data_IF_248980693099
#
_entry.id   IF_248980693099
#
_cell.length_a   1.000
_cell.length_b   1.000
_cell.length_c   1.000
_cell.angle_alpha   90.00
_cell.angle_beta   90.00
_cell.angle_gamma   90.00
#
_symmetry.space_group_name_H-M   'P 1'
#
loop_
_entity.id
_entity.type
_entity.pdbx_description
1 polymer ?
#
# COMPACT_ATOMS: atom_id res chain seq x y z
N UNK A 1 -21.25 14.62 34.36
CA UNK A 1 -20.12 13.90 35.30
C UNK A 1 -20.30 12.08 34.09
N UNK A 2 -19.30 11.65 34.37
CA UNK A 2 -18.69 10.35 33.93
C UNK A 2 -19.44 9.16 34.09
N UNK A 3 -19.29 8.07 32.61
CA UNK A 3 -18.30 7.37 32.95
C UNK A 3 -18.07 6.53 31.34
N UNK A 4 -16.54 6.71 31.07
CA UNK A 4 -15.73 6.09 30.39
C UNK A 4 -16.18 4.23 29.89
N UNK A 5 -16.73 4.37 28.63
CA UNK A 5 -16.69 3.11 28.43
C UNK A 5 -15.31 2.55 27.71
N UNK A 6 -14.27 1.80 28.75
CA UNK A 6 -13.35 1.31 28.82
C UNK A 6 -12.87 0.07 27.18
N UNK A 7 -13.62 -0.15 26.40
CA UNK A 7 -13.70 -1.11 25.37
C UNK A 7 -13.58 -0.72 23.97
N UNK A 8 -13.38 0.82 24.02
CA UNK A 8 -12.37 0.73 22.25
C UNK A 8 -11.10 1.42 22.45
N UNK A 9 -10.54 -0.09 23.16
CA UNK A 9 -9.28 -0.24 22.39
C UNK A 9 -9.34 -0.84 21.10
N UNK A 10 -9.59 0.16 19.88
CA UNK A 10 -8.81 -0.24 18.74
C UNK A 10 -7.88 0.30 17.93
N UNK A 11 -6.73 0.46 19.05
CA UNK A 11 -5.23 0.86 18.95
C UNK A 11 -4.96 -0.64 18.41
N UNK A 12 -5.30 -0.79 16.65
CA UNK A 12 -4.15 -1.63 16.21
C UNK A 12 -3.89 -1.11 15.37
N UNK A 13 -2.86 -0.32 15.74
CA UNK A 13 -0.87 0.20 15.32
C UNK A 13 -0.64 -1.32 15.29
N UNK A 14 -0.73 -1.95 14.19
CA UNK A 14 0.12 -2.85 13.60
C UNK A 14 1.32 -2.48 12.65
N UNK A 15 2.67 -1.76 14.22
CA UNK A 15 3.90 -1.92 13.06
C UNK A 15 3.97 -2.59 11.87
N UNK A 16 4.66 -2.23 10.77
CA UNK A 16 5.31 -2.84 9.39
C UNK A 16 6.56 -2.28 9.51
N UNK A 17 7.49 -2.86 9.90
CA UNK A 17 9.08 -3.45 9.78
C UNK A 17 9.56 -2.61 8.72
N UNK A 18 11.09 -1.41 9.38
CA UNK A 18 12.09 -0.58 8.47
C UNK A 18 12.38 -1.72 7.00
N UNK A 19 11.88 -3.16 6.88
CA UNK A 19 12.71 -4.71 6.33
C UNK A 19 11.94 -4.93 4.59
N UNK A 20 11.17 -4.08 4.29
CA UNK A 20 10.34 -5.16 3.31
C UNK A 20 9.93 -3.12 2.11
N UNK A 21 10.43 -2.14 2.00
CA UNK A 21 9.60 -1.29 1.03
C UNK A 21 8.75 -1.21 0.59
N UNK A 22 7.53 -0.97 1.74
CA UNK A 22 6.11 -1.15 1.96
C UNK A 22 5.95 0.53 2.38
N UNK A 23 4.99 1.35 1.66
CA UNK A 23 4.60 2.42 1.76
C UNK A 23 3.36 2.61 2.48
N UNK A 24 3.31 3.34 3.56
CA UNK A 24 1.63 3.32 4.51
C UNK A 24 0.43 3.74 3.81
N UNK A 25 -0.04 3.15 3.57
CA UNK A 25 -1.59 3.72 2.92
C UNK A 25 -2.28 4.51 4.38
N UNK A 26 -2.41 5.53 3.73
CA UNK A 26 -3.24 6.66 4.83
C UNK A 26 -4.76 6.12 4.41
N UNK A 27 -5.74 6.28 5.93
CA UNK A 27 -6.77 5.90 6.13
C UNK A 27 -7.62 7.07 5.61
N UNK A 28 -8.09 6.86 4.30
CA UNK A 28 -9.29 7.49 4.00
C UNK A 28 -10.67 7.46 4.40
N UNK A 29 -11.22 8.22 5.17
CA UNK A 29 -12.81 8.25 5.87
C UNK A 29 -13.79 8.25 4.20
N UNK A 30 -13.48 9.06 3.59
CA UNK A 30 -14.60 9.14 2.37
C UNK A 30 -13.65 7.92 1.02
N UNK A 31 -14.40 6.88 1.06
CA UNK A 31 -13.59 6.14 0.07
C UNK A 31 -13.58 6.00 -1.27
N UNK A 32 -14.73 7.22 -1.87
CA UNK A 32 -15.60 7.34 -3.09
C UNK A 32 -14.62 8.56 -3.72
N UNK A 33 -14.65 9.59 -2.63
CA UNK A 33 -13.58 11.08 -2.98
C UNK A 33 -12.11 11.01 -2.87
N UNK A 34 -11.90 10.16 -1.75
CA UNK A 34 -10.59 10.18 -1.37
C UNK A 34 -9.68 8.88 -1.77
N UNK A 35 -10.17 8.07 -2.28
CA UNK A 35 -10.03 6.86 -2.85
C UNK A 35 -9.32 7.11 -4.08
N UNK A 36 -9.44 8.25 -4.77
CA UNK A 36 -8.77 8.20 -5.92
C UNK A 36 -7.36 8.85 -5.62
N UNK A 37 -7.17 9.67 -5.13
CA UNK A 37 -5.98 10.62 -4.46
C UNK A 37 -4.75 9.80 -4.50
N UNK A 38 -3.57 10.22 -5.34
CA UNK A 38 -2.71 9.92 -5.52
C UNK A 38 -2.10 9.43 -4.18
N UNK A 39 -1.66 10.33 -3.32
CA UNK A 39 -1.33 9.83 -1.89
C UNK A 39 -2.07 8.31 -1.43
N UNK A 40 -3.53 8.15 -1.97
CA UNK A 40 -3.88 6.66 -1.26
C UNK A 40 -3.83 5.42 -2.09
N UNK A 41 -3.62 5.89 -3.73
CA UNK A 41 -3.57 5.09 -4.94
C UNK A 41 -2.39 4.54 -4.90
N UNK A 42 -1.40 5.34 -4.76
CA UNK A 42 0.03 4.80 -4.97
C UNK A 42 0.97 3.92 -3.97
N UNK A 43 0.23 4.51 -2.84
CA UNK A 43 1.23 2.68 -1.77
C UNK A 43 0.07 2.24 -1.97
N UNK A 44 -0.78 2.05 -2.25
CA UNK A 44 -2.03 0.45 -2.80
C UNK A 44 -1.27 0.09 -3.91
N UNK A 45 -0.86 0.65 -5.04
CA UNK A 45 -0.79 -0.02 -6.08
C UNK A 45 0.69 -0.64 -5.98
N UNK A 46 1.44 0.39 -5.21
CA UNK A 46 3.14 -0.29 -4.89
C UNK A 46 3.32 -1.22 -4.09
N UNK A 47 2.45 -1.25 -3.10
CA UNK A 47 2.35 -2.44 -1.80
C UNK A 47 1.90 -3.67 -2.58
N UNK A 48 0.69 -3.79 -3.92
CA UNK A 48 0.64 -4.93 -4.78
C UNK A 48 1.35 -5.53 -5.41
N UNK A 49 2.56 -4.58 -5.73
CA UNK A 49 3.85 -5.47 -6.87
C UNK A 49 4.53 -6.35 -5.64
N UNK A 50 5.12 -7.31 -6.35
CA UNK A 50 6.10 -8.57 -6.21
C UNK A 50 7.33 -7.94 -5.36
N UNK A 51 8.04 -8.31 -4.84
CA UNK A 51 9.51 -7.77 -3.88
C UNK A 51 10.70 -7.26 -5.26
N UNK A 52 10.67 -8.46 -6.23
CA UNK A 52 11.45 -8.44 -7.14
C UNK A 52 11.45 -7.17 -8.37
N UNK A 53 9.96 -6.48 -8.47
CA UNK A 53 9.60 -5.66 -9.16
C UNK A 53 10.23 -4.43 -8.20
N UNK A 54 9.77 -3.74 -7.25
CA UNK A 54 10.23 -3.32 -5.99
C UNK A 54 11.67 -2.48 -5.87
N UNK A 55 12.59 -3.95 -5.79
CA UNK A 55 14.15 -4.06 -5.26
C UNK A 55 14.95 -4.14 -6.34
N UNK A 56 14.12 -3.43 -7.72
CA UNK A 56 15.06 -3.40 -9.11
C UNK A 56 15.86 -2.28 -8.90
N UNK A 57 17.67 -3.10 -9.30
CA UNK A 57 18.70 -1.77 -9.18
C UNK A 57 18.51 -0.38 -9.94
N UNK A 58 17.62 -0.07 -11.28
CA UNK A 58 17.30 0.80 -12.14
C UNK A 58 16.01 0.91 -12.22
N UNK A 59 15.54 2.66 -12.68
CA UNK A 59 14.09 2.46 -13.63
C UNK A 59 14.09 1.98 -14.56
N UNK A 60 15.12 1.26 -15.45
CA UNK A 60 14.71 0.80 -16.67
C UNK A 60 14.11 -0.74 -16.87
N UNK A 61 15.42 -1.15 -15.26
CA UNK A 61 15.05 -2.13 -14.66
C UNK A 61 13.42 -2.97 -13.74
N UNK A 62 13.13 -1.88 -13.72
CA UNK A 62 11.80 -1.36 -12.68
C UNK A 62 10.93 -1.41 -13.98
N UNK A 63 10.98 -0.88 -14.83
CA UNK A 63 9.73 -0.51 -16.01
C UNK A 63 9.84 -1.44 -16.84
N UNK A 64 10.76 -2.65 -16.98
CA UNK A 64 11.27 -3.70 -17.99
C UNK A 64 9.95 -5.26 -16.54
N UNK A 65 10.24 -4.88 -15.46
CA UNK A 65 10.13 -5.85 -14.50
C UNK A 65 8.40 -5.66 -14.20
N UNK A 66 7.80 -4.39 -14.26
CA UNK A 66 6.59 -4.06 -14.40
C UNK A 66 5.73 -4.29 -15.56
N UNK A 67 5.75 -4.00 -16.69
CA UNK A 67 5.73 -4.37 -17.84
C UNK A 67 5.29 -5.92 -17.82
N UNK A 68 6.28 -6.70 -17.36
CA UNK A 68 6.33 -7.79 -17.07
C UNK A 68 5.44 -8.41 -16.50
N UNK A 69 5.33 -7.94 -15.28
CA UNK A 69 4.01 -8.58 -13.94
C UNK A 69 3.00 -8.16 -14.69
N UNK A 70 2.71 -7.29 -15.49
CA UNK A 70 0.95 -6.60 -15.49
C UNK A 70 0.71 -7.17 -17.06
N UNK A 71 1.67 -7.54 -17.71
CA UNK A 71 0.78 -8.35 -18.91
C UNK A 71 0.52 -10.27 -18.46
N UNK A 72 1.49 -10.70 -17.65
CA UNK A 72 1.66 -11.79 -16.96
C UNK A 72 0.31 -11.75 -16.71
N UNK A 73 -0.48 -11.28 -15.63
CA UNK A 73 -1.43 -11.14 -14.55
C UNK A 73 -2.63 -10.25 -15.45
N UNK A 74 -3.08 -9.97 -16.87
CA UNK A 74 -3.99 -9.83 -17.91
C UNK A 74 -4.13 -10.30 -19.07
N UNK A 75 -3.37 -11.68 -18.89
CA UNK A 75 -3.26 -11.99 -20.15
C UNK A 75 -2.57 -13.80 -19.88
N UNK A 76 -2.51 -14.27 -18.61
CA UNK A 76 -2.67 -15.57 -18.00
C UNK A 76 -4.19 -15.96 -17.96
#
# INVERSE_FOLDING_TARGET
MCYNNPNSLKIRRLKQYFTAGLLTVPRISKQKAGGRAFSNRAPFLWNGLPVHVRDADSVSTFKSLLKTHLFSRSYD
#
